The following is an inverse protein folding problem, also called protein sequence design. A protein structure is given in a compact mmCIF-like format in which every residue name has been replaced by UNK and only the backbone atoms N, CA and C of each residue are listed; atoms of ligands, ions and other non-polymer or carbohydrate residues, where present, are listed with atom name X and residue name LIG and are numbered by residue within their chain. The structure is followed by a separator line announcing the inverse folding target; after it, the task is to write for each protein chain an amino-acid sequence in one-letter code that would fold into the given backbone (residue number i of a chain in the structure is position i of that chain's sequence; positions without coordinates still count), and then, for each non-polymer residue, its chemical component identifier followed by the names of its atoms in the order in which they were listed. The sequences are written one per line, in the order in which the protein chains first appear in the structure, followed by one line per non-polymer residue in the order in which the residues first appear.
data_IF_094577747838
#
_entry.id   IF_094577747838
#
_cell.length_a   1.000
_cell.length_b   1.000
_cell.length_c   1.000
_cell.angle_alpha   90.00
_cell.angle_beta   90.00
_cell.angle_gamma   90.00
#
_symmetry.space_group_name_H-M   'P 1'
#
loop_
_entity.id
_entity.type
_entity.pdbx_description
1 polymer ?
#
# COMPACT_ATOMS: atom_id res chain seq x y z
N UNK A 1 -24.11 2.72 0.46
CA UNK A 1 -22.98 2.06 -0.37
C UNK A 1 -21.94 3.06 -0.79
N UNK A 2 -20.76 3.05 0.30
CA UNK A 2 -19.94 3.81 0.28
C UNK A 2 -18.63 3.37 -0.09
N UNK A 3 -17.97 4.10 -0.69
CA UNK A 3 -15.94 3.23 -1.20
C UNK A 3 -14.81 4.29 -0.32
N UNK A 4 -14.15 3.54 0.14
CA UNK A 4 -12.91 4.21 0.51
C UNK A 4 -11.72 3.67 -0.54
N UNK A 5 -11.24 4.74 -0.99
CA UNK A 5 -10.36 4.68 -2.06
C UNK A 5 -8.74 4.72 -2.04
N UNK A 6 -8.55 4.83 -1.03
CA UNK A 6 -7.41 5.23 -0.36
C UNK A 6 -6.63 4.89 1.18
N UNK A 7 -6.62 3.33 1.30
CA UNK A 7 -6.48 2.98 2.57
C UNK A 7 -5.20 2.28 2.18
N UNK A 8 -4.73 1.74 3.78
CA UNK A 8 -3.12 1.22 4.45
C UNK A 8 -3.80 0.00 5.17
N UNK A 9 -4.18 -1.07 4.86
CA UNK A 9 -4.91 -2.15 5.93
C UNK A 9 -3.75 -1.98 7.15
N UNK A 10 -2.57 -2.22 6.63
CA UNK A 10 -1.26 -1.96 7.51
C UNK A 10 -1.33 -1.54 8.45
N UNK A 11 -1.70 0.03 8.21
CA UNK A 11 -1.60 1.00 9.03
C UNK A 11 -3.08 1.50 9.99
N UNK A 12 -2.56 1.78 11.36
CA UNK A 12 -3.23 2.05 12.58
C UNK A 12 -4.55 3.13 12.01
N UNK A 13 -3.61 4.36 11.55
CA UNK A 13 -4.36 5.59 11.16
C UNK A 13 -3.99 6.74 12.40
N UNK A 14 -3.09 5.79 13.63
CA UNK A 14 -3.15 6.75 14.88
C UNK A 14 -1.32 6.96 14.99
N UNK A 15 -0.64 5.67 14.68
CA UNK A 15 0.81 5.51 14.56
C UNK A 15 1.61 4.79 13.45
N UNK A 16 1.55 5.23 12.60
CA UNK A 16 2.10 4.53 11.59
C UNK A 16 3.56 3.86 11.52
N UNK A 17 4.12 4.27 12.32
CA UNK A 17 5.84 3.66 12.66
C UNK A 17 5.58 3.29 13.75
N UNK A 18 4.62 2.44 14.68
CA UNK A 18 4.68 1.95 15.70
C UNK A 18 3.84 0.53 14.79
N UNK A 19 2.75 0.99 14.02
CA UNK A 19 2.04 -0.10 13.13
C UNK A 19 2.97 -0.91 12.23
N UNK A 20 3.98 -0.09 11.78
CA UNK A 20 4.81 -1.11 10.83
C UNK A 20 5.76 -1.80 11.69
N UNK A 21 6.08 -0.85 12.61
CA UNK A 21 7.60 -1.90 13.90
C UNK A 21 6.42 -2.94 14.52
N UNK A 22 5.02 -3.12 14.67
CA UNK A 22 4.71 -4.05 14.96
C UNK A 22 4.01 -4.83 14.19
N UNK A 23 4.25 -5.17 13.39
CA UNK A 23 4.39 -6.65 12.48
C UNK A 23 5.58 -6.95 12.26
N UNK A 24 5.28 -8.51 13.44
CA UNK A 24 6.29 -9.40 13.17
C UNK A 24 5.81 -9.99 11.85
N UNK A 25 6.56 -10.84 11.19
CA UNK A 25 6.31 -11.67 9.80
C UNK A 25 5.38 -12.99 10.01
N UNK A 26 4.19 -12.39 11.56
CA UNK A 26 2.89 -13.28 11.19
C UNK A 26 1.77 -12.43 11.05
N UNK A 27 0.97 -12.62 10.00
CA UNK A 27 -0.24 -12.12 9.58
C UNK A 27 -1.00 -12.18 11.05
N UNK A 28 -2.03 -10.81 11.50
CA UNK A 28 -2.63 -10.99 12.60
C UNK A 28 -3.99 -10.43 11.97
N UNK A 29 -4.93 -12.12 11.52
CA UNK A 29 -5.65 -12.26 10.89
C UNK A 29 -6.97 -11.10 12.08
N UNK A 30 -6.98 -11.40 13.47
CA UNK A 30 -7.93 -10.88 14.51
C UNK A 30 -7.89 -9.25 14.13
N UNK A 31 -7.03 -8.53 13.96
CA UNK A 31 -6.86 -7.16 13.74
C UNK A 31 -7.47 -6.63 12.64
N UNK A 32 -7.16 -7.26 11.53
CA UNK A 32 -7.46 -7.78 9.62
C UNK A 32 -9.19 -7.70 9.53
N UNK A 33 -9.27 -8.59 10.82
CA UNK A 33 -10.85 -8.95 10.55
C UNK A 33 -12.14 -7.95 11.59
N UNK A 34 -11.30 -7.17 12.81
CA UNK A 34 -11.43 -5.75 13.15
C UNK A 34 -11.82 -5.25 12.45
N UNK A 35 -10.74 -4.99 11.93
CA UNK A 35 -10.45 -3.70 10.91
C UNK A 35 -11.72 -3.80 9.87
N UNK A 36 -11.62 -4.91 9.11
CA UNK A 36 -12.68 -5.08 8.19
C UNK A 36 -14.76 -4.63 8.71
N UNK A 37 -14.95 -4.92 9.97
CA UNK A 37 -15.84 -5.14 10.35
C UNK A 37 -16.14 -3.59 11.07
N UNK A 38 -14.81 -3.00 11.22
CA UNK A 38 -15.17 -1.28 10.83
C UNK A 38 -15.64 -0.36 9.88
N UNK A 39 -14.95 -1.08 9.26
CA UNK A 39 -15.75 -0.58 7.58
C UNK A 39 -16.96 -0.70 6.96
N UNK A 40 -17.16 -2.19 7.01
CA UNK A 40 -18.72 -2.69 6.86
C UNK A 40 -19.69 -1.86 8.50
N UNK A 41 -18.92 -1.81 8.95
CA UNK A 41 -20.31 -0.90 10.25
C UNK A 41 -20.16 0.20 9.73
N UNK A 42 -19.37 1.24 9.30
CA UNK A 42 -19.38 2.38 8.35
C UNK A 42 -20.01 2.75 6.93
N UNK A 43 -20.32 1.01 6.61
CA UNK A 43 -21.68 1.25 5.56
C UNK A 43 -20.41 1.47 4.21
N UNK A 44 -19.32 1.04 4.61
CA UNK A 44 -17.97 0.89 2.81
C UNK A 44 -18.37 -0.43 3.03
N UNK A 45 -18.20 -0.58 1.46
CA UNK A 45 -18.83 -1.82 0.72
C UNK A 45 -17.52 -2.15 -0.37
N UNK A 46 -16.19 -1.04 -0.60
CA UNK A 46 -15.35 -0.90 -1.56
C UNK A 46 -14.50 -0.42 -0.57
N UNK A 47 -12.89 -1.26 -0.73
CA UNK A 47 -11.83 -0.59 -0.34
C UNK A 47 -11.04 -0.64 -1.10
N UNK A 48 -10.54 0.44 -1.76
CA UNK A 48 -9.15 0.04 -2.61
C UNK A 48 -7.48 0.46 -1.84
N UNK A 49 -6.89 -0.46 -1.60
CA UNK A 49 -5.38 -0.20 -0.15
C UNK A 49 -4.52 -0.28 -1.37
N UNK A 50 -3.45 0.63 -0.70
CA UNK A 50 -2.13 1.21 -0.88
C UNK A 50 -1.33 0.49 -1.28
N UNK A 51 -1.64 -1.07 -0.57
CA UNK A 51 -0.32 -2.29 -0.55
C UNK A 51 0.33 -1.96 0.61
N UNK A 52 0.89 -3.17 1.00
CA UNK A 52 2.22 -3.30 1.59
C UNK A 52 3.20 -4.64 1.42
N UNK A 53 4.66 -4.29 1.81
CA UNK A 53 5.20 -5.46 1.40
C UNK A 53 5.40 -7.01 2.44
N UNK A 54 3.99 -6.66 3.78
CA UNK A 54 3.97 -7.38 4.36
C UNK A 54 3.17 -8.75 4.47
N UNK A 55 2.72 -8.44 3.12
CA UNK A 55 1.23 -9.45 3.04
C UNK A 55 -0.02 -9.08 3.45
N UNK A 56 -0.27 -7.96 4.33
CA UNK A 56 -1.47 -7.72 5.07
C UNK A 56 -2.93 -6.97 4.09
N UNK A 57 -2.05 -6.81 2.93
CA UNK A 57 -3.38 -5.81 2.10
C UNK A 57 -3.85 -7.47 1.19
N UNK A 58 -3.03 -8.39 0.63
CA UNK A 58 -3.39 -9.71 0.36
C UNK A 58 -4.04 -10.24 1.37
N UNK A 59 -3.65 -10.13 2.46
CA UNK A 59 -4.49 -11.17 3.56
C UNK A 59 -6.02 -10.60 3.80
N UNK A 60 -5.84 -9.31 3.78
CA UNK A 60 -7.32 -8.61 4.42
C UNK A 60 -8.31 -8.68 2.57
N UNK A 61 -7.42 -8.97 1.63
CA UNK A 61 -8.38 -8.98 0.07
C UNK A 61 -8.83 -10.28 0.35
N UNK A 62 -8.10 -11.14 0.97
CA UNK A 62 -8.43 -12.75 1.11
C UNK A 62 -10.43 -12.95 1.80
N UNK A 63 -9.63 -11.96 3.01
CA UNK A 63 -11.15 -11.89 4.06
C UNK A 63 -12.39 -11.21 4.15
N UNK A 64 -11.81 -10.36 2.98
CA UNK A 64 -12.95 -9.20 2.69
C UNK A 64 -14.14 -9.50 2.34
N UNK A 65 -14.31 -10.76 1.70
CA UNK A 65 -15.66 -10.96 0.85
C UNK A 65 -16.49 -11.44 2.46
N UNK A 66 -16.09 -12.03 3.36
CA UNK A 66 -16.56 -12.30 4.41
C UNK A 66 -17.64 -11.03 5.07
N UNK A 67 -17.19 -10.01 4.99
CA UNK A 67 -17.61 -8.79 5.48
C UNK A 67 -17.99 -7.99 3.86
N UNK A 68 -19.00 -8.87 3.13
CA UNK A 68 -19.65 -8.00 2.05
C UNK A 68 -18.49 -6.71 1.16
N UNK A 69 -17.48 -6.53 1.62
CA UNK A 69 -16.41 -6.00 0.98
C UNK A 69 -15.31 -6.30 -0.48
N UNK A 70 -15.90 -5.34 -1.18
CA UNK A 70 -14.71 -5.47 -2.69
C UNK A 70 -13.98 -4.95 -2.26
N UNK A 71 -12.72 -5.44 -2.23
CA UNK A 71 -11.00 -5.15 -1.91
C UNK A 71 -10.25 -5.36 -2.85
N UNK A 72 -9.67 -4.02 -3.25
CA UNK A 72 -8.68 -4.17 -4.40
C UNK A 72 -7.16 -3.53 -4.08
N UNK A 73 -6.63 -4.54 -4.28
CA UNK A 73 -4.97 -4.44 -3.81
C UNK A 73 -3.84 -4.01 -5.16
N UNK A 74 -2.25 -3.30 -4.86
CA UNK A 74 -1.40 -3.72 -5.16
C UNK A 74 -0.41 -4.79 -5.01
N UNK A 75 -0.87 -5.40 -3.98
CA UNK A 75 -0.03 -6.25 -3.54
C UNK A 75 0.94 -5.82 -2.41
N UNK A 76 2.19 -4.76 -3.34
CA UNK A 76 2.39 -3.63 -2.82
C UNK A 76 2.88 -2.48 -3.56
N UNK A 77 3.57 -1.37 -3.04
CA UNK A 77 4.14 -0.18 -3.54
C UNK A 77 5.25 -0.30 -4.07
N UNK A 78 5.40 0.42 -5.18
CA UNK A 78 6.82 -0.11 -6.11
C UNK A 78 7.21 1.58 -6.07
N UNK A 79 8.90 1.53 -5.53
CA UNK A 79 9.40 2.92 -5.27
C UNK A 79 10.72 2.85 -6.28
N UNK A 80 11.76 4.06 -6.82
CA UNK A 80 12.92 3.87 -6.59
C UNK A 80 13.60 3.88 -5.61
N UNK A 81 14.18 2.59 -5.63
CA UNK A 81 15.31 2.83 -4.26
C UNK A 81 15.87 4.36 -4.10
N UNK A 82 16.74 4.83 -3.02
CA UNK A 82 16.97 6.24 -2.65
C UNK A 82 15.58 7.18 -2.90
N UNK A 83 14.56 7.20 -3.15
CA UNK A 83 13.49 7.86 -3.10
C UNK A 83 12.05 7.33 -1.81
N UNK A 84 11.06 8.09 -1.96
CA UNK A 84 10.02 7.56 -0.84
C UNK A 84 9.28 6.27 -1.65
N UNK A 85 9.21 5.47 -0.13
CA UNK A 85 8.32 4.14 -0.45
C UNK A 85 9.15 3.65 0.38
N UNK A 86 10.51 3.58 0.57
CA UNK A 86 11.04 2.51 1.68
C UNK A 86 10.52 1.50 2.90
N UNK A 87 9.52 2.44 3.22
CA UNK A 87 8.77 1.81 4.23
C UNK A 87 7.67 0.62 4.40
N UNK A 88 6.73 0.68 3.18
CA UNK A 88 5.91 -0.32 2.93
C UNK A 88 5.94 -1.27 1.46
N UNK A 89 7.16 -0.53 0.60
CA UNK A 89 6.93 -0.93 -0.86
C UNK A 89 7.89 -1.53 -1.15
N UNK A 90 8.55 -2.12 -2.62
CA UNK A 90 9.64 -3.20 -2.84
C UNK A 90 9.95 -2.12 -3.67
N UNK A 91 11.75 -1.55 -3.71
CA UNK A 91 12.58 -1.05 -3.81
C UNK A 91 13.18 -1.74 -5.63
N UNK A 92 12.83 -0.58 -6.69
CA UNK A 92 13.89 -0.73 -7.44
C UNK A 92 14.54 0.07 -7.78
N UNK A 93 16.03 -0.15 -8.67
CA UNK A 93 17.63 0.28 -9.13
C UNK A 93 17.45 0.63 -10.50
N UNK A 94 17.18 -0.67 -10.64
CA UNK A 94 17.02 -0.47 -12.73
C UNK A 94 15.59 -1.34 -13.11
N UNK A 95 15.28 -0.93 -14.63
CA UNK A 95 14.17 -1.68 -15.55
C UNK A 95 13.93 -2.85 -15.27
N UNK A 96 14.81 -3.60 -15.11
CA UNK A 96 15.29 -5.15 -15.20
C UNK A 96 14.55 -5.25 -13.47
N UNK A 97 14.98 -4.69 -12.50
CA UNK A 97 14.30 -5.09 -11.15
C UNK A 97 13.03 -4.61 -11.28
N UNK A 98 12.60 -3.28 -11.81
CA UNK A 98 11.43 -2.80 -12.26
C UNK A 98 10.09 -3.99 -12.67
N UNK A 99 10.72 -4.19 -13.45
CA UNK A 99 9.53 -5.24 -14.64
C UNK A 99 9.69 -6.64 -14.31
N UNK A 100 10.76 -7.32 -13.41
CA UNK A 100 10.52 -8.12 -11.90
C UNK A 100 9.56 -7.73 -10.94
N UNK A 101 9.59 -6.72 -10.51
CA UNK A 101 8.50 -6.26 -9.33
C UNK A 101 7.43 -6.40 -10.12
N UNK A 102 7.00 -6.13 -11.42
CA UNK A 102 5.75 -6.23 -11.74
C UNK A 102 5.01 -7.22 -11.88
N UNK A 103 5.81 -8.74 -12.56
CA UNK A 103 5.87 -9.70 -12.56
C UNK A 103 4.97 -10.69 -11.03
N UNK A 104 6.30 -10.16 -10.33
CA UNK A 104 5.60 -10.43 -8.78
C UNK A 104 4.29 -9.85 -8.36
N UNK A 105 3.85 -8.68 -8.40
CA UNK A 105 3.22 -7.93 -7.72
C UNK A 105 1.53 -8.83 -8.66
N UNK A 106 1.72 -9.32 -10.43
CA UNK A 106 1.04 -9.74 -10.77
C UNK A 106 0.58 -11.43 -10.73
N UNK A 107 2.05 -12.10 -10.41
CA UNK A 107 1.53 -13.38 -9.55
C UNK A 107 1.02 -13.23 -8.44
N UNK A 108 1.65 -12.12 -7.17
CA UNK A 108 0.64 -11.63 -5.79
C UNK A 108 -0.73 -11.72 -6.54
N UNK A 109 -0.79 -12.04 -6.86
CA UNK A 109 -3.09 -11.37 -7.43
C UNK A 109 -3.29 -9.65 -7.12
N UNK A 110 -2.20 -8.85 -7.43
CA UNK A 110 -2.23 -7.31 -8.03
C UNK A 110 -3.84 -7.05 -8.38
N UNK A 111 -4.19 -6.09 -8.56
CA UNK A 111 -5.57 -5.53 -9.37
C UNK A 111 -5.08 -4.61 -10.40
N UNK A 112 -3.72 -3.78 -9.45
CA UNK A 112 -3.65 -2.77 -10.05
C UNK A 112 -2.07 -2.31 -9.85
N UNK A 113 -1.33 -1.50 -10.52
CA UNK A 113 -0.14 -0.89 -9.86
C UNK A 113 0.05 0.02 -9.12
N UNK A 114 0.79 0.21 -8.43
CA UNK A 114 0.85 1.27 -7.12
C UNK A 114 2.33 1.38 -7.73
N UNK A 115 2.51 3.33 -8.33
CA UNK A 115 4.31 3.74 -8.12
C UNK A 115 4.28 5.10 -7.50
N UNK A 116 5.26 4.88 -6.63
CA UNK A 116 5.32 5.97 -5.79
C UNK A 116 6.18 7.13 -6.74
N UNK A 117 5.48 7.93 -6.99
CA UNK A 117 6.10 9.38 -7.54
C UNK A 117 6.88 9.93 -7.18
N UNK A 118 6.60 10.82 -5.56
CA UNK A 118 6.94 11.85 -4.89
C UNK A 118 7.14 11.14 -3.22
N UNK A 119 8.03 12.28 -2.50
CA UNK A 119 7.59 12.24 -1.61
C UNK A 119 6.79 12.57 -0.97
N UNK A 120 6.52 12.63 0.69
CA UNK A 120 5.74 13.64 1.47
C UNK A 120 5.91 14.64 1.45
N UNK A 121 5.06 15.69 1.66
CA UNK A 121 5.14 16.65 2.10
C UNK A 121 5.62 17.40 3.61
N UNK A 122 6.28 17.46 3.74
CA UNK A 122 7.35 17.88 5.27
C UNK A 122 6.27 18.85 5.74
N UNK A 123 5.88 18.18 7.34
CA UNK A 123 4.85 19.13 7.86
C UNK A 123 5.09 19.99 8.47
N UNK A 124 6.67 19.86 8.78
CA UNK A 124 7.33 21.37 9.23
C UNK A 124 7.85 22.37 8.33
N UNK A 125 7.65 22.30 6.68
CA UNK A 125 7.92 22.91 6.75
C UNK A 125 7.38 23.16 5.16
N UNK A 126 6.49 24.00 5.10
CA UNK A 126 5.11 24.62 3.93
C UNK A 126 5.74 24.05 2.52
N UNK A 127 5.18 23.28 1.85
CA UNK A 127 5.84 23.33 -0.01
C UNK A 127 6.84 22.59 -0.29
N UNK A 128 7.42 22.04 1.14
CA UNK A 128 8.35 21.09 0.92
C UNK A 128 8.31 19.28 0.79
N UNK A 129 9.10 18.93 -0.19
CA UNK A 129 8.71 17.15 -0.23
C UNK A 129 10.07 16.79 0.65
N UNK A 130 10.06 15.57 1.29
CA UNK A 130 10.56 14.96 2.11
C UNK A 130 11.89 13.94 1.32
N UNK A 131 11.50 14.02 -0.02
CA UNK A 131 12.29 13.64 -0.65
C UNK A 131 12.13 13.45 -2.29
N UNK A 132 13.51 13.00 -3.10
CA UNK A 132 12.84 13.88 -4.37
C UNK A 132 11.90 13.21 -5.13
N UNK A 133 11.16 13.90 -6.14
CA UNK A 133 10.37 12.82 -6.93
C UNK A 133 11.47 12.22 -8.11
N UNK A 134 10.22 11.42 -8.70
CA UNK A 134 10.97 10.91 -9.97
C UNK A 134 10.99 12.05 -11.05
N UNK A 135 11.71 11.67 -11.84
CA UNK A 135 11.44 12.68 -13.47
C UNK A 135 10.14 12.78 -14.36
N UNK A 136 9.89 13.58 -15.07
CA UNK A 136 9.13 13.05 -15.92
C UNK A 136 10.00 12.49 -17.23
N UNK A 137 10.74 12.12 -17.19
CA UNK A 137 11.11 10.90 -18.12
C UNK A 137 11.14 9.73 -17.69
N UNK A 138 11.56 9.51 -16.29
CA UNK A 138 11.61 8.15 -15.74
C UNK A 138 10.16 7.74 -15.25
N UNK A 139 9.33 8.67 -15.27
CA UNK A 139 7.59 8.41 -15.32
C UNK A 139 7.40 7.89 -16.58
N UNK A 140 7.65 8.15 -17.71
CA UNK A 140 7.71 8.01 -19.15
C UNK A 140 7.83 6.66 -19.60
N UNK A 141 9.31 6.15 -19.20
CA UNK A 141 9.68 4.79 -19.38
C UNK A 141 8.65 4.09 -18.65
N UNK A 142 7.53 3.91 -17.84
CA UNK A 142 7.08 2.96 -16.81
C UNK A 142 5.68 2.76 -18.21
#
# INVERSE_FOLDING_TARGET
MFADLHIHMLLSGSDCKAAIAGHPPHLDDILIKERLSAYQSAGISYLRDGGDRFGVCLRAKELAPEYGITYRTPAFPIYKKGHYGSFIGRGWSDFAEYRALLAEAQASGADFIKLMVSGLMDFSAYGVLTEEPLTGAEVHDF
#
